data_IF_781809342674
#
_entry.id   IF_781809342674
#
_cell.length_a   1.000
_cell.length_b   1.000
_cell.length_c   1.000
_cell.angle_alpha   90.00
_cell.angle_beta   90.00
_cell.angle_gamma   90.00
#
_symmetry.space_group_name_H-M   'P 1'
#
loop_
_entity.id
_entity.type
_entity.pdbx_description
1 polymer ?
#
# COMPACT_ATOMS: atom_id res chain seq x y z
N UNK A 1 -28.33 -69.51 14.89
CA UNK A 1 -27.12 -68.47 14.96
C UNK A 1 -27.55 -67.42 14.61
N UNK A 2 -28.13 -66.19 15.55
CA UNK A 2 -27.39 -65.25 16.16
C UNK A 2 -25.71 -64.55 15.04
N UNK A 3 -25.86 -63.35 14.21
CA UNK A 3 -25.80 -62.50 15.51
C UNK A 3 -26.21 -61.07 14.92
N UNK A 4 -26.91 -60.19 15.86
CA UNK A 4 -26.98 -59.07 15.73
C UNK A 4 -26.09 -57.67 16.14
N UNK A 5 -25.66 -56.72 15.06
CA UNK A 5 -25.30 -55.65 15.47
C UNK A 5 -25.21 -54.45 14.64
N UNK A 6 -25.44 -53.21 14.33
CA UNK A 6 -25.73 -52.27 15.20
C UNK A 6 -24.54 -51.04 14.64
N UNK A 7 -25.07 -49.96 14.29
CA UNK A 7 -24.57 -48.59 14.12
C UNK A 7 -24.23 -47.67 12.74
N UNK A 8 -25.68 -47.14 13.13
CA UNK A 8 -26.01 -46.14 13.67
C UNK A 8 -25.33 -44.77 13.22
N UNK A 9 -25.56 -43.98 12.88
CA UNK A 9 -25.00 -42.67 12.87
C UNK A 9 -24.08 -41.99 11.94
N UNK A 10 -24.16 -40.47 11.51
CA UNK A 10 -24.31 -39.38 11.24
C UNK A 10 -22.43 -39.14 10.58
N UNK A 11 -22.18 -38.77 9.36
CA UNK A 11 -21.65 -37.44 8.86
C UNK A 11 -22.20 -37.02 7.66
N UNK A 12 -23.37 -36.41 7.62
CA UNK A 12 -24.16 -35.51 6.91
C UNK A 12 -23.86 -34.11 7.38
N UNK A 13 -22.92 -33.67 7.04
CA UNK A 13 -22.86 -32.63 7.82
C UNK A 13 -20.93 -32.25 8.07
N UNK A 14 -20.05 -31.71 6.97
CA UNK A 14 -19.75 -30.73 6.69
C UNK A 14 -19.18 -30.10 5.27
N UNK A 15 -20.48 -30.17 4.20
CA UNK A 15 -19.99 -29.51 3.19
C UNK A 15 -20.03 -28.07 3.52
N UNK A 16 -18.67 -28.18 2.84
CA UNK A 16 -18.22 -26.83 2.85
C UNK A 16 -18.82 -25.82 2.78
N UNK A 17 -18.72 -25.01 4.44
CA UNK A 17 -18.68 -23.34 4.09
C UNK A 17 -18.18 -22.90 2.64
N UNK A 18 -18.03 -22.27 2.09
CA UNK A 18 -18.23 -21.43 1.04
C UNK A 18 -17.98 -19.96 1.82
N UNK A 19 -16.47 -19.88 2.33
CA UNK A 19 -15.99 -18.80 2.56
C UNK A 19 -16.58 -17.96 1.64
N UNK A 20 -17.04 -16.41 1.73
CA UNK A 20 -17.51 -15.39 0.82
C UNK A 20 -15.75 -15.19 0.84
N UNK A 21 -15.48 -15.40 -0.36
CA UNK A 21 -14.34 -14.64 -0.87
C UNK A 21 -14.99 -13.78 -2.23
N UNK A 22 -15.73 -12.30 -1.49
CA UNK A 22 -15.75 -11.15 -2.13
C UNK A 22 -14.82 -11.38 -2.31
N UNK A 23 -14.32 -11.38 -3.65
CA UNK A 23 -13.36 -10.75 -4.35
C UNK A 23 -13.45 -8.88 -4.52
N UNK A 24 -13.64 -8.64 -3.19
CA UNK A 24 -13.24 -6.91 -3.12
C UNK A 24 -11.86 -6.92 -3.67
N UNK A 25 -12.10 -6.52 -5.42
CA UNK A 25 -10.90 -6.04 -5.99
C UNK A 25 -10.43 -4.43 -4.87
N UNK A 26 -9.78 -4.83 -4.06
CA UNK A 26 -9.60 -3.55 -2.65
C UNK A 26 -8.21 -3.24 -3.95
N UNK A 27 -8.55 -2.48 -4.78
CA UNK A 27 -8.42 -1.25 -5.53
C UNK A 27 -8.21 -0.24 -4.30
N UNK A 28 -6.98 -1.10 -3.55
CA UNK A 28 -6.68 0.13 -2.01
C UNK A 28 -5.89 1.25 -2.79
N UNK A 29 -6.79 2.67 -2.92
CA UNK A 29 -5.74 3.62 -3.18
C UNK A 29 -4.39 3.22 -2.69
N UNK A 30 -3.14 3.72 -3.90
CA UNK A 30 -1.90 3.24 -3.25
C UNK A 30 -1.03 4.81 -3.88
N UNK A 31 -0.31 5.02 -2.83
CA UNK A 31 0.33 6.42 -2.83
C UNK A 31 1.83 5.77 -3.28
N UNK A 32 2.56 6.72 -3.90
CA UNK A 32 3.89 6.13 -4.13
C UNK A 32 4.22 8.18 -3.52
N UNK A 33 5.82 8.04 -3.12
CA UNK A 33 6.37 9.43 -3.32
C UNK A 33 7.50 9.50 -4.53
N UNK A 34 7.03 10.27 -5.65
CA UNK A 34 7.51 10.52 -6.99
C UNK A 34 8.74 11.70 -6.72
N UNK A 35 9.88 11.43 -7.46
CA UNK A 35 11.46 12.35 -7.53
C UNK A 35 11.30 12.69 -8.71
N UNK A 36 11.82 13.78 -8.80
CA UNK A 36 12.38 14.53 -10.02
C UNK A 36 13.78 14.37 -10.38
N UNK A 37 14.53 13.95 -11.52
CA UNK A 37 15.63 13.13 -11.68
C UNK A 37 16.74 14.65 -11.99
N UNK A 38 16.20 15.81 -12.13
CA UNK A 38 17.06 16.67 -12.36
C UNK A 38 17.17 17.76 -10.51
N UNK A 39 16.32 18.01 -10.23
CA UNK A 39 15.94 18.84 -8.62
C UNK A 39 15.75 17.94 -7.86
N UNK A 40 15.61 16.77 -7.88
CA UNK A 40 15.46 15.83 -6.58
C UNK A 40 14.70 16.14 -5.68
N UNK A 41 13.37 17.46 -6.37
CA UNK A 41 12.19 17.25 -5.21
C UNK A 41 11.06 16.20 -5.80
N UNK A 42 10.85 15.87 -4.31
CA UNK A 42 9.54 14.96 -4.35
C UNK A 42 8.26 15.22 -3.98
N UNK A 43 7.35 14.40 -4.57
CA UNK A 43 5.86 14.65 -4.41
C UNK A 43 4.74 13.33 -4.29
N UNK A 44 4.39 13.45 -2.92
CA UNK A 44 3.28 12.30 -3.13
C UNK A 44 2.12 12.04 -4.06
N UNK A 45 1.54 11.49 -4.81
CA UNK A 45 1.16 10.84 -5.99
C UNK A 45 0.16 9.51 -5.83
N UNK A 46 -0.88 9.57 -6.27
CA UNK A 46 -1.88 8.63 -6.35
C UNK A 46 -1.27 7.33 -7.40
N UNK A 47 -0.94 6.14 -7.15
CA UNK A 47 -0.71 5.21 -8.21
C UNK A 47 -1.63 5.45 -9.76
N UNK A 48 -1.21 5.94 -10.74
CA UNK A 48 -1.84 6.20 -11.90
C UNK A 48 -2.04 7.61 -12.03
N UNK A 49 -2.04 7.99 -11.52
CA UNK A 49 -1.94 9.86 -11.47
C UNK A 49 -1.52 10.39 -12.68
N UNK A 50 -2.24 11.42 -13.33
CA UNK A 50 -1.21 11.99 -14.30
C UNK A 50 -2.17 13.66 -14.47
N UNK A 51 -0.91 14.38 -14.89
CA UNK A 51 0.60 13.84 -15.29
C UNK A 51 1.45 13.30 -14.59
N UNK A 52 2.07 12.45 -14.31
CA UNK A 52 3.10 11.78 -13.50
C UNK A 52 4.80 12.95 -13.03
N UNK A 53 4.67 12.87 -11.88
CA UNK A 53 5.55 14.01 -10.91
C UNK A 53 6.74 13.09 -11.11
N UNK A 54 7.55 13.60 -12.32
CA UNK A 54 8.96 12.09 -12.23
C UNK A 54 8.52 10.80 -12.16
N UNK A 55 9.86 10.08 -11.26
CA UNK A 55 9.73 9.09 -11.36
C UNK A 55 9.99 8.23 -10.11
N UNK A 56 9.24 6.92 -9.77
CA UNK A 56 8.47 6.34 -8.75
C UNK A 56 10.13 6.42 -7.31
N UNK A 57 10.06 7.00 -6.47
CA UNK A 57 11.10 7.22 -5.26
C UNK A 57 11.47 6.12 -4.02
N UNK A 58 9.70 6.16 -3.46
CA UNK A 58 9.16 5.49 -1.98
C UNK A 58 8.23 4.93 -2.24
N UNK A 59 7.83 3.50 -1.88
CA UNK A 59 6.60 3.11 -1.55
C UNK A 59 6.07 2.17 -2.52
N UNK A 60 4.78 1.21 -2.94
CA UNK A 60 3.62 1.98 -2.50
C UNK A 60 3.38 2.05 -0.75
N UNK A 61 2.30 2.89 -0.58
CA UNK A 61 1.80 3.16 1.15
C UNK A 61 0.33 2.96 0.32
N UNK A 62 -0.64 2.62 1.94
CA UNK A 62 -1.81 2.46 1.60
C UNK A 62 -2.09 3.89 1.99
N UNK A 63 -1.57 4.82 2.12
CA UNK A 63 -2.43 6.35 2.66
C UNK A 63 -1.35 7.36 2.34
N UNK A 64 -2.29 8.44 1.92
CA UNK A 64 -1.45 9.95 1.60
C UNK A 64 -0.43 10.10 2.38
N UNK A 65 -1.30 9.96 3.66
CA UNK A 65 -0.41 10.13 4.77
C UNK A 65 1.05 9.21 5.44
N UNK A 66 1.06 8.23 5.06
CA UNK A 66 1.94 7.59 5.16
C UNK A 66 3.15 7.83 4.29
N UNK A 67 2.52 8.06 2.53
CA UNK A 67 3.50 8.37 1.56
C UNK A 67 4.02 9.52 2.06
N UNK A 68 3.48 10.57 2.46
CA UNK A 68 3.97 12.02 2.89
C UNK A 68 5.00 12.29 4.43
N UNK A 69 4.56 11.44 5.39
CA UNK A 69 5.13 10.99 6.24
C UNK A 69 6.58 10.32 5.82
N UNK A 70 6.65 9.84 5.01
CA UNK A 70 7.81 8.47 4.31
C UNK A 70 8.93 10.13 3.26
N UNK A 71 8.08 10.96 2.48
CA UNK A 71 8.48 11.85 2.30
C UNK A 71 9.22 12.80 2.62
N UNK A 72 8.97 13.00 3.90
CA UNK A 72 9.34 14.27 4.76
C UNK A 72 10.59 13.98 5.59
N UNK A 73 10.73 12.14 5.94
CA UNK A 73 11.84 11.67 6.83
C UNK A 73 13.21 11.42 6.10
N UNK A 74 12.57 11.16 4.00
CA UNK A 74 13.79 11.75 3.24
C UNK A 74 14.22 12.70 2.85
N UNK A 75 14.01 13.94 3.34
CA UNK A 75 14.46 15.20 2.94
C UNK A 75 16.01 15.38 3.61
N UNK A 76 16.25 15.85 2.66
CA UNK A 76 17.88 16.46 3.04
C UNK A 76 18.13 17.35 2.06
N UNK A 77 17.88 18.48 2.98
CA UNK A 77 18.11 20.17 3.11
C UNK A 77 19.23 20.43 2.43
N UNK A 78 20.08 20.00 2.61
CA UNK A 78 22.14 19.93 2.59
C UNK A 78 22.53 19.43 1.17
N UNK A 79 21.62 19.15 0.43
CA UNK A 79 21.69 18.22 -1.01
C UNK A 79 22.88 17.48 -0.96
N UNK A 80 23.71 16.26 0.29
CA UNK A 80 24.51 15.91 0.62
C UNK A 80 24.43 14.51 0.06
N UNK A 81 23.07 14.35 0.17
CA UNK A 81 22.66 13.05 -0.62
C UNK A 81 21.74 12.93 -1.64
N UNK A 82 21.91 12.53 -3.12
CA UNK A 82 21.30 12.95 -4.27
C UNK A 82 20.44 11.77 -4.58
N UNK A 83 20.55 10.42 -3.66
CA UNK A 83 19.26 9.59 -3.66
C UNK A 83 18.01 10.19 -2.69
N UNK A 84 18.42 11.05 -1.66
CA UNK A 84 17.36 11.57 -1.34
C UNK A 84 16.36 12.87 -1.53
N UNK A 85 15.40 13.27 -0.97
CA UNK A 85 14.69 14.50 -1.79
C UNK A 85 15.26 15.58 -0.75
N UNK A 86 15.50 16.96 -2.01
CA UNK A 86 15.82 17.55 -1.52
C UNK A 86 15.08 18.81 -1.02
N UNK A 87 13.96 18.48 -1.84
CA UNK A 87 12.67 19.46 -1.40
C UNK A 87 11.37 18.86 -1.43
N UNK A 88 10.16 19.52 -1.44
CA UNK A 88 8.70 18.52 -1.34
C UNK A 88 8.11 19.79 -2.29
N UNK A 89 7.06 18.89 -2.88
CA UNK A 89 5.90 19.30 -3.66
C UNK A 89 4.91 19.25 -3.06
N UNK A 90 3.82 19.97 -3.05
CA UNK A 90 4.02 21.08 -2.26
C UNK A 90 5.18 21.65 -1.26
N UNK A 91 5.37 23.00 -1.26
CA UNK A 91 6.67 22.77 -0.57
C UNK A 91 6.39 22.96 1.00
N UNK A 92 5.10 22.66 1.36
CA UNK A 92 4.22 23.36 3.17
C UNK A 92 3.94 21.14 2.99
N UNK A 93 4.40 20.81 2.42
CA UNK A 93 3.75 18.99 2.76
C UNK A 93 4.38 18.92 4.13
N UNK A 94 5.51 18.83 4.34
CA UNK A 94 6.16 18.50 5.47
C UNK A 94 5.82 19.37 7.07
N UNK A 95 5.03 20.58 7.02
CA UNK A 95 4.79 21.89 7.77
C UNK A 95 3.57 21.30 8.30
N UNK A 96 2.37 20.09 7.78
CA UNK A 96 1.77 20.31 8.50
C UNK A 96 1.69 19.27 9.67
N UNK A 97 2.60 19.22 10.64
CA UNK A 97 2.27 18.60 12.29
C UNK A 97 1.03 18.82 13.02
#
# INVERSE_FOLDING_TARGET
MKTKNTFFLIIAGLILLISCNQQSNNNRASYVVNKTTTSCMCRVQLVGEVPKYGEKHLGPFNTKEEARRAMCKDIDPTMTDQKKCWETVPEDACNTQ
#
